data_IF_773434460017
#
_entry.id   IF_773434460017
#
_cell.length_a   1.000
_cell.length_b   1.000
_cell.length_c   1.000
_cell.angle_alpha   90.00
_cell.angle_beta   90.00
_cell.angle_gamma   90.00
#
_symmetry.space_group_name_H-M   'P 1'
#
loop_
_entity.id
_entity.type
_entity.pdbx_description
1 polymer ?
#
# COMPACT_ATOMS: atom_id res chain seq x y z
N UNK A 1 4.91 -5.36 -9.14
CA UNK A 1 3.47 -5.40 -9.69
C UNK A 1 3.38 -3.52 -10.17
N UNK A 2 2.82 -3.00 -11.39
CA UNK A 2 2.31 -2.07 -11.71
C UNK A 2 0.72 -2.37 -12.29
N UNK A 3 -0.12 -1.45 -11.52
CA UNK A 3 -1.85 -1.81 -11.31
C UNK A 3 -2.45 0.05 -12.05
N UNK A 4 -2.98 -0.09 -13.01
CA UNK A 4 -3.67 0.97 -13.24
C UNK A 4 -5.13 0.61 -13.16
N UNK A 5 -5.93 1.94 -12.18
CA UNK A 5 -7.43 1.67 -11.92
C UNK A 5 -8.11 3.17 -11.94
N UNK A 6 -9.12 3.03 -11.83
CA UNK A 6 -9.91 4.45 -11.92
C UNK A 6 -9.74 5.50 -11.25
N UNK A 7 -9.85 6.70 -11.44
CA UNK A 7 -9.73 7.68 -10.63
C UNK A 7 -10.01 7.69 -9.68
N UNK A 8 -11.40 7.33 -9.36
CA UNK A 8 -12.57 7.11 -7.95
C UNK A 8 -11.59 6.13 -6.98
N UNK A 9 -11.20 5.29 -7.94
CA UNK A 9 -10.34 3.94 -6.99
C UNK A 9 -8.84 4.59 -6.64
N UNK A 10 -8.12 5.46 -7.75
CA UNK A 10 -6.71 5.65 -7.31
C UNK A 10 -7.19 6.59 -5.90
N UNK A 11 -8.17 7.53 -5.56
CA UNK A 11 -8.74 8.08 -4.58
C UNK A 11 -9.33 7.19 -3.28
N UNK A 12 -9.43 6.19 -3.27
CA UNK A 12 -10.20 5.08 -2.43
C UNK A 12 -8.23 4.93 -1.71
N UNK A 13 -8.14 4.64 -2.51
CA UNK A 13 -6.20 3.57 -2.38
C UNK A 13 -5.70 5.02 -1.13
N UNK A 14 -5.68 6.45 -2.09
CA UNK A 14 -5.28 7.83 -1.25
C UNK A 14 -5.33 7.51 0.32
N UNK A 15 -6.73 7.48 0.05
CA UNK A 15 -7.41 7.85 1.45
C UNK A 15 -7.10 6.29 2.70
N UNK A 16 -7.03 5.26 2.55
CA UNK A 16 -6.13 4.49 2.83
C UNK A 16 -4.84 4.66 3.70
N UNK A 17 -3.84 5.22 2.73
CA UNK A 17 -2.43 5.69 3.11
C UNK A 17 -2.93 5.95 4.65
N UNK A 18 -1.75 5.55 5.17
CA UNK A 18 -1.43 5.63 6.73
C UNK A 18 -0.47 5.11 7.50
N UNK A 19 0.96 5.48 6.81
CA UNK A 19 2.39 4.70 7.12
C UNK A 19 2.81 4.61 9.28
N UNK A 20 2.46 5.76 9.11
CA UNK A 20 2.04 6.05 10.52
C UNK A 20 1.66 5.37 11.46
N UNK A 21 0.59 5.48 11.56
CA UNK A 21 -0.41 4.16 12.32
C UNK A 21 -0.03 3.05 12.23
N UNK A 22 0.86 2.25 10.96
CA UNK A 22 1.11 0.99 10.65
C UNK A 22 2.07 1.44 11.24
N UNK A 23 3.19 1.86 11.32
CA UNK A 23 4.70 2.30 12.26
C UNK A 23 4.44 2.15 13.58
N UNK A 24 3.37 3.00 14.18
CA UNK A 24 3.55 3.66 15.81
C UNK A 24 2.56 2.46 15.89
N UNK A 25 1.47 2.34 15.59
CA UNK A 25 0.68 1.80 16.44
C UNK A 25 0.04 0.39 15.96
N UNK A 26 0.64 -0.18 14.76
CA UNK A 26 -0.25 -1.24 13.91
C UNK A 26 -1.10 -1.37 13.75
N UNK A 27 -1.33 -0.26 13.13
CA UNK A 27 -3.09 -0.11 12.85
C UNK A 27 -2.83 0.55 11.58
N UNK A 28 -4.33 -0.11 10.62
CA UNK A 28 -4.76 0.42 9.66
C UNK A 28 -5.74 1.19 9.64
N UNK A 29 -5.96 2.29 8.99
CA UNK A 29 -7.34 3.07 8.35
C UNK A 29 -8.82 2.43 7.96
N UNK A 30 -8.28 1.60 6.78
CA UNK A 30 -8.99 1.05 5.98
C UNK A 30 -8.29 -0.24 5.08
N UNK A 31 -9.44 -0.97 4.20
CA UNK A 31 -8.58 -1.80 3.31
C UNK A 31 -9.28 -1.21 2.05
N UNK A 32 -8.92 -1.17 1.12
CA UNK A 32 -9.65 -1.16 -0.75
C UNK A 32 -9.48 -2.03 -1.10
N UNK A 33 -11.00 -2.63 -1.80
CA UNK A 33 -10.97 -4.19 -2.65
C UNK A 33 -9.97 -4.11 -4.00
N UNK A 34 -9.19 -4.79 -4.53
CA UNK A 34 -8.88 -4.55 -5.81
C UNK A 34 -8.71 -6.55 -6.25
N UNK A 35 -10.13 -6.55 -7.24
CA UNK A 35 -9.71 -8.25 -8.11
C UNK A 35 -9.97 -9.06 -6.81
N UNK A 36 -10.51 -8.74 -6.16
CA UNK A 36 -11.20 -9.54 -4.68
C UNK A 36 -10.32 -9.50 -3.55
N UNK A 37 -9.33 -9.13 -4.02
CA UNK A 37 -8.45 -8.71 -2.85
C UNK A 37 -8.04 -7.84 -2.11
N UNK A 38 -8.08 -7.52 -0.58
CA UNK A 38 -7.86 -6.80 0.19
C UNK A 38 -6.62 -5.73 0.28
N UNK A 39 -6.24 -4.29 -0.17
CA UNK A 39 -5.01 -3.73 0.08
C UNK A 39 -5.27 -2.56 1.02
N UNK A 40 -3.79 -2.04 1.34
CA UNK A 40 -3.98 -1.18 1.64
C UNK A 40 -2.79 0.04 1.21
N UNK A 41 -2.72 1.26 1.55
CA UNK A 41 -1.79 2.35 0.37
C UNK A 41 -0.61 2.48 1.60
N UNK A 42 0.24 1.90 1.97
CA UNK A 42 1.61 2.47 2.72
C UNK A 42 1.85 3.36 2.64
N UNK A 43 2.19 4.40 1.10
CA UNK A 43 3.21 5.48 0.44
C UNK A 43 2.55 5.80 -0.61
N UNK A 44 2.87 7.17 -0.52
CA UNK A 44 2.59 8.14 -1.64
C UNK A 44 4.11 8.25 -2.50
N UNK A 45 4.67 7.75 -3.92
CA UNK A 45 5.49 8.68 -4.31
C UNK A 45 5.45 9.18 -5.71
N UNK A 46 5.48 10.85 -5.49
CA UNK A 46 5.40 11.61 -6.58
C UNK A 46 6.64 11.75 -7.31
N UNK A 47 7.02 10.56 -8.10
CA UNK A 47 8.41 10.84 -8.98
C UNK A 47 8.44 12.08 -9.88
N UNK A 48 9.89 12.29 -9.64
CA UNK A 48 9.99 13.83 -10.38
C UNK A 48 9.33 13.63 -11.88
N UNK A 49 9.45 14.44 -12.56
CA UNK A 49 8.30 14.69 -13.63
C UNK A 49 9.18 13.74 -14.72
N UNK A 50 8.57 12.70 -15.20
CA UNK A 50 8.38 12.20 -16.20
C UNK A 50 7.83 12.95 -17.93
N UNK A 51 8.37 12.99 -18.99
CA UNK A 51 8.08 13.32 -20.03
C UNK A 51 7.11 15.12 -19.66
N UNK A 52 7.64 15.94 -18.67
CA UNK A 52 6.18 17.03 -18.56
C UNK A 52 5.61 16.41 -17.35
N UNK A 53 5.06 15.28 -17.08
CA UNK A 53 3.73 15.17 -16.26
C UNK A 53 4.01 14.51 -15.03
N UNK A 54 3.85 15.07 -13.83
CA UNK A 54 3.56 14.51 -12.51
C UNK A 54 2.84 13.13 -12.72
N UNK A 55 3.05 12.22 -12.77
CA UNK A 55 2.09 10.97 -11.77
C UNK A 55 2.39 10.46 -10.89
N UNK A 56 1.24 10.65 -10.25
CA UNK A 56 1.23 10.25 -8.51
C UNK A 56 1.01 8.76 -8.40
N UNK A 57 2.27 8.19 -7.69
CA UNK A 57 1.74 6.32 -7.75
C UNK A 57 1.80 5.94 -6.36
N UNK A 58 0.51 5.38 -5.53
CA UNK A 58 0.48 5.00 -4.78
C UNK A 58 0.92 3.43 -4.63
N UNK A 59 1.89 3.12 -3.27
CA UNK A 59 2.27 2.13 -3.28
C UNK A 59 1.52 1.06 -2.00
N UNK A 60 0.95 0.35 -2.73
CA UNK A 60 -0.10 -0.48 -1.80
C UNK A 60 0.54 -2.26 -1.79
N UNK A 61 0.51 -2.63 -0.08
CA UNK A 61 0.41 -4.36 0.02
C UNK A 61 -1.03 -4.92 0.41
N UNK A 62 -0.98 -6.01 0.42
CA UNK A 62 -2.40 -7.03 0.67
C UNK A 62 -2.68 -7.00 2.18
N UNK A 63 -3.50 -7.00 3.00
CA UNK A 63 -4.20 -7.10 4.19
C UNK A 63 -4.95 -8.09 3.87
N UNK A 64 -4.70 -9.62 4.78
CA UNK A 64 -4.86 -10.55 4.67
C UNK A 64 -5.56 -11.06 6.39
N UNK A 65 -6.89 -11.08 6.34
CA UNK A 65 -7.37 -11.29 7.65
C UNK A 65 -6.40 -12.34 8.14
N UNK A 66 -6.21 -12.40 9.64
CA UNK A 66 -5.18 -13.11 10.67
C UNK A 66 -6.10 -14.75 10.59
N UNK A 67 -6.88 -14.66 10.21
CA UNK A 67 -8.16 -15.97 10.54
C UNK A 67 -7.56 -17.26 8.82
N UNK A 68 -7.55 -16.11 8.22
CA UNK A 68 -6.63 -16.96 6.81
C UNK A 68 -5.47 -16.96 5.93
N UNK A 69 -4.51 -16.21 7.04
CA UNK A 69 -2.98 -16.34 6.90
C UNK A 69 -2.33 -17.44 7.15
N UNK A 70 -1.55 -17.81 6.19
CA UNK A 70 -0.90 -19.36 6.85
C UNK A 70 0.57 -19.24 6.76
N UNK A 71 0.77 -17.84 6.61
CA UNK A 71 2.60 -17.13 6.28
C UNK A 71 3.09 -17.34 7.71
N UNK A 72 4.36 -16.96 8.48
CA UNK A 72 4.92 -16.65 9.25
C UNK A 72 4.70 -14.99 9.57
N UNK A 73 4.44 -15.05 11.13
CA UNK A 73 4.47 -13.37 11.82
C UNK A 73 5.61 -12.69 12.14
N UNK A 74 5.81 -12.13 11.19
CA UNK A 74 7.15 -11.05 11.67
C UNK A 74 6.56 -10.24 12.64
N UNK A 75 5.66 -9.83 13.63
CA UNK A 75 6.00 -8.92 14.21
C UNK A 75 6.94 -7.61 14.63
N UNK A 76 6.55 -6.41 14.31
CA UNK A 76 7.64 -5.58 14.19
C UNK A 76 7.28 -4.42 15.22
N UNK A 77 7.65 -4.15 15.88
CA UNK A 77 8.14 -2.99 16.21
C UNK A 77 8.77 -1.96 15.52
N UNK A 78 8.29 -0.61 15.30
CA UNK A 78 9.00 0.11 14.34
C UNK A 78 10.60 0.40 14.44
N UNK A 79 11.16 0.83 15.60
CA UNK A 79 12.55 0.53 15.89
C UNK A 79 13.52 -0.45 15.43
N UNK A 80 12.48 -2.19 15.34
CA UNK A 80 13.06 -2.99 15.72
C UNK A 80 13.42 -2.94 13.84
N UNK A 81 12.10 -3.00 13.25
CA UNK A 81 12.15 -2.93 11.62
C UNK A 81 13.44 -2.03 11.10
N UNK A 82 13.52 -0.75 11.53
CA UNK A 82 14.34 0.36 10.85
C UNK A 82 15.35 0.02 10.66
N UNK A 83 15.82 -0.66 12.27
CA UNK A 83 17.33 -1.19 12.51
C UNK A 83 17.92 -2.35 12.08
N UNK A 84 17.12 -3.58 11.64
CA UNK A 84 17.47 -4.69 10.76
C UNK A 84 16.92 -4.48 9.49
N UNK A 85 16.97 -2.99 8.53
CA UNK A 85 16.54 -2.87 7.66
C UNK A 85 18.00 -2.14 7.21
N UNK A 86 18.30 -1.26 8.25
CA UNK A 86 19.89 -0.11 8.07
C UNK A 86 21.04 -1.75 8.24
N UNK A 87 20.95 -2.93 8.78
CA UNK A 87 22.00 -4.18 9.25
C UNK A 87 21.66 -4.68 7.72
N UNK A 88 20.98 -4.61 6.49
CA UNK A 88 20.71 -5.62 5.62
C UNK A 88 20.19 -6.85 6.05
N UNK A 89 19.40 -7.13 7.41
CA UNK A 89 19.27 -8.47 7.54
C UNK A 89 17.78 -8.51 7.25
N UNK A 90 17.56 -7.66 6.79
CA UNK A 90 15.70 -7.54 6.23
C UNK A 90 15.29 -6.65 5.18
N UNK A 91 14.38 -7.25 4.22
CA UNK A 91 13.90 -6.12 2.93
C UNK A 91 13.05 -4.93 3.57
N UNK A 92 13.39 -4.00 3.04
CA UNK A 92 12.33 -3.21 3.81
C UNK A 92 10.64 -3.06 3.49
N UNK A 93 9.86 -3.27 4.41
CA UNK A 93 8.72 -3.61 3.80
C UNK A 93 7.63 -4.41 4.62
N UNK A 94 6.14 -3.98 4.88
CA UNK A 94 5.47 -4.30 6.13
C UNK A 94 5.03 -6.09 5.71
N UNK A 95 5.77 -6.83 5.39
CA UNK A 95 5.16 -8.24 4.73
C UNK A 95 5.42 -9.14 6.36
N UNK A 96 4.57 -9.84 6.80
CA UNK A 96 4.40 -10.71 7.69
C UNK A 96 3.62 -10.09 9.26
N UNK A 97 3.55 -8.32 8.95
CA UNK A 97 3.31 -7.59 10.01
C UNK A 97 2.17 -7.77 10.58
N UNK A 98 1.78 -7.85 11.65
CA UNK A 98 0.20 -7.83 12.17
C UNK A 98 -0.31 -6.49 12.50
N UNK A 99 -1.50 -6.56 12.26
CA UNK A 99 -2.08 -5.00 12.43
C UNK A 99 -3.45 -5.27 12.79
N UNK A 100 -4.09 -4.31 13.48
CA UNK A 100 -5.29 -4.03 13.94
C UNK A 100 -6.22 -3.13 12.17
N UNK A 101 -7.38 -3.41 12.14
CA UNK A 101 -8.46 -2.92 11.73
C UNK A 101 -9.76 -2.81 12.42
N UNK A 102 -9.79 -1.38 12.57
CA UNK A 102 -11.25 -1.64 13.69
C UNK A 102 -10.71 -2.43 15.06
N UNK A 103 -11.67 -3.31 15.01
CA UNK A 103 -11.70 -4.78 15.87
C UNK A 103 -11.14 -6.06 15.44
N UNK A 104 -10.71 -5.96 14.19
CA UNK A 104 -10.04 -7.13 13.41
C UNK A 104 -8.91 -6.99 13.43
N UNK A 105 -8.06 -8.38 13.51
CA UNK A 105 -6.40 -8.93 13.32
C UNK A 105 -6.40 -8.81 11.68
N UNK A 106 -5.23 -8.02 11.28
CA UNK A 106 -5.18 -8.84 9.40
C UNK A 106 -3.57 -8.27 9.18
N UNK A 107 -3.08 -9.38 8.47
CA UNK A 107 -1.39 -9.39 8.36
C UNK A 107 -1.20 -8.73 6.68
N UNK A 108 -0.34 -7.99 7.12
CA UNK A 108 0.63 -7.10 5.83
C UNK A 108 1.59 -8.02 4.86
N UNK A 109 0.84 -8.50 3.54
CA UNK A 109 1.70 -9.66 2.92
C UNK A 109 1.81 -9.26 2.13
N UNK A 110 2.61 -9.78 1.19
CA UNK A 110 3.08 -9.97 -0.38
C UNK A 110 4.11 -8.85 -0.86
N UNK A 111 4.07 -8.86 -1.77
CA UNK A 111 4.58 -7.59 -2.89
C UNK A 111 3.94 -6.38 -2.54
N UNK A 112 4.85 -5.40 -2.32
CA UNK A 112 4.22 -4.07 -2.81
C UNK A 112 3.45 -4.12 -4.46
N UNK A 113 2.16 -3.59 -4.70
CA UNK A 113 2.29 -3.12 -5.91
C UNK A 113 2.18 -1.61 -5.86
N UNK A 114 2.13 -0.49 -7.28
CA UNK A 114 1.96 0.43 -7.84
C UNK A 114 1.08 0.51 -7.88
N UNK A 115 -0.36 1.73 -7.67
CA UNK A 115 -1.23 1.85 -8.35
C UNK A 115 -1.25 3.37 -8.94
N UNK A 116 -1.53 3.23 -10.00
CA UNK A 116 -1.72 4.11 -11.05
C UNK A 116 -2.99 4.42 -11.21
N UNK A 117 -3.20 6.08 -11.33
CA UNK A 117 -4.92 6.74 -11.92
C UNK A 117 -4.90 6.17 -13.42
N UNK A 118 -5.90 5.72 -14.00
CA UNK A 118 -5.57 5.91 -15.43
C UNK A 118 -5.90 7.14 -15.94
N UNK A 119 -5.02 7.56 -17.51
CA UNK A 119 -4.60 9.02 -17.93
C UNK A 119 -6.35 9.11 -18.82
N UNK A 120 -7.01 9.84 -18.39
CA UNK A 120 -8.15 10.92 -19.36
C UNK A 120 -7.12 11.00 -20.88
N UNK A 121 -7.86 10.47 -21.72
CA UNK A 121 -7.57 10.45 -23.09
C UNK A 121 -7.92 11.91 -23.12
N UNK A 122 -7.86 13.15 -23.01
CA UNK A 122 -8.10 13.85 -24.03
C UNK A 122 -8.93 13.90 -25.45
N UNK A 123 -9.95 13.56 -25.30
CA UNK A 123 -10.49 13.62 -26.85
C UNK A 123 -10.33 14.75 -27.77
N UNK A 124 -9.46 14.60 -28.26
CA UNK A 124 -9.24 16.01 -29.29
C UNK A 124 -10.76 15.84 -29.67
N UNK A 125 -11.73 16.99 -29.33
CA UNK A 125 -12.60 17.67 -30.30
C UNK A 125 -12.87 18.42 -31.18
N UNK A 126 -11.82 17.98 -32.13
CA UNK A 126 -12.26 18.17 -33.95
C UNK A 126 -13.73 18.92 -33.94
N UNK A 127 -14.20 19.92 -33.55
CA UNK A 127 -14.82 21.01 -33.79
C UNK A 127 -14.49 21.80 -35.01
#
# INVERSE_FOLDING_TARGET
METIVSIPKFWEFEKSICPGLISEKGQIKMVVDLQGLKYVGIESITPLIRNGRRENIILAIQAIPLEVYSGDLKPLTYNEHFLEVNLKKRKHGYNGMLVTLQNSKVVLSGENIKIKAEQKQEQLSIF
#
